data_IF_108607436698
#
_entry.id   IF_108607436698
#
_cell.length_a   1.000
_cell.length_b   1.000
_cell.length_c   1.000
_cell.angle_alpha   90.00
_cell.angle_beta   90.00
_cell.angle_gamma   90.00
#
_symmetry.space_group_name_H-M   'P 1'
#
loop_
_entity.id
_entity.type
_entity.pdbx_description
1 polymer ?
#
# COMPACT_ATOMS: atom_id res chain seq x y z
N UNK A 1 -16.97 20.25 -22.48
CA UNK A 1 -15.40 20.38 -23.53
C UNK A 1 -14.55 21.17 -22.42
N UNK A 2 -13.86 20.35 -21.52
CA UNK A 2 -13.13 20.68 -19.90
C UNK A 2 -12.05 21.35 -20.42
N UNK A 3 -11.98 22.88 -19.99
CA UNK A 3 -10.55 23.45 -20.39
C UNK A 3 -9.68 22.24 -19.59
N UNK A 4 -8.13 22.34 -19.97
CA UNK A 4 -7.44 21.62 -19.41
C UNK A 4 -6.73 23.08 -18.71
N UNK A 5 -6.25 22.98 -17.18
CA UNK A 5 -5.88 24.41 -16.99
C UNK A 5 -3.97 24.29 -16.89
N UNK A 6 -3.75 25.12 -16.97
CA UNK A 6 -1.82 25.13 -17.92
C UNK A 6 -1.30 24.19 -16.23
N UNK A 7 -1.45 24.31 -15.43
CA UNK A 7 -0.72 23.72 -14.71
C UNK A 7 -1.20 22.22 -14.35
N UNK A 8 -2.11 21.88 -14.80
CA UNK A 8 -2.18 20.38 -14.98
C UNK A 8 -1.27 19.82 -16.26
N UNK A 9 -1.79 20.56 -17.67
CA UNK A 9 -0.99 20.45 -18.76
C UNK A 9 0.95 20.47 -18.11
N UNK A 10 1.17 21.06 -17.60
CA UNK A 10 2.78 21.26 -16.93
C UNK A 10 3.50 19.87 -16.14
N UNK A 11 1.97 20.02 -14.94
CA UNK A 11 2.20 18.27 -14.07
C UNK A 11 2.55 17.28 -15.32
N UNK A 12 1.56 17.24 -16.26
CA UNK A 12 1.99 15.88 -17.11
C UNK A 12 3.07 15.79 -18.08
N UNK A 13 3.76 17.47 -18.96
CA UNK A 13 4.70 16.85 -19.62
C UNK A 13 5.76 16.72 -18.32
N UNK A 14 5.63 17.19 -16.59
CA UNK A 14 6.83 16.92 -15.97
C UNK A 14 6.91 15.40 -15.76
N UNK A 15 5.82 14.61 -15.71
CA UNK A 15 5.48 13.44 -15.28
C UNK A 15 6.18 12.49 -16.92
N UNK A 16 5.74 12.68 -17.74
CA UNK A 16 6.12 12.20 -19.13
C UNK A 16 7.91 12.25 -19.25
N UNK A 17 8.40 13.84 -18.91
CA UNK A 17 9.98 13.58 -18.89
C UNK A 17 10.70 13.37 -17.97
N UNK A 18 10.29 13.04 -16.95
CA UNK A 18 10.72 12.19 -15.90
C UNK A 18 10.71 10.72 -15.89
N UNK A 19 9.70 10.58 -16.04
CA UNK A 19 9.45 8.61 -16.81
C UNK A 19 10.55 8.34 -17.93
N UNK A 20 10.28 9.48 -19.15
CA UNK A 20 11.04 8.75 -20.35
C UNK A 20 12.37 8.72 -19.37
N UNK A 21 12.94 9.72 -19.44
CA UNK A 21 14.65 10.13 -18.44
C UNK A 21 14.90 8.85 -17.58
N UNK A 22 14.08 8.50 -16.78
CA UNK A 22 14.22 7.68 -15.88
C UNK A 22 14.32 6.00 -16.98
N UNK A 23 13.92 6.17 -17.71
CA UNK A 23 14.16 4.93 -18.75
C UNK A 23 14.69 4.86 -19.93
N UNK A 24 15.39 6.59 -20.16
CA UNK A 24 16.40 6.30 -20.69
C UNK A 24 17.38 6.25 -19.94
N UNK A 25 17.56 6.69 -19.40
CA UNK A 25 18.59 6.32 -17.75
C UNK A 25 19.00 4.98 -17.86
N UNK A 26 17.85 4.45 -17.41
CA UNK A 26 18.06 2.43 -17.21
C UNK A 26 18.64 2.19 -18.83
N UNK A 27 18.41 2.50 -20.15
CA UNK A 27 18.72 2.07 -20.92
C UNK A 27 20.09 2.37 -20.82
N UNK A 28 20.35 3.71 -20.71
CA UNK A 28 21.98 3.64 -21.05
C UNK A 28 22.81 3.42 -20.12
N UNK A 29 22.14 2.90 -18.45
CA UNK A 29 23.38 2.21 -17.92
C UNK A 29 23.09 0.66 -17.71
N UNK A 30 22.43 0.09 -17.87
CA UNK A 30 21.95 -1.06 -17.99
C UNK A 30 23.16 -2.06 -18.18
N UNK A 31 23.55 -1.80 -19.43
CA UNK A 31 24.62 -2.35 -20.00
C UNK A 31 25.84 -2.46 -19.42
N UNK A 32 26.11 -1.33 -18.97
CA UNK A 32 27.42 -1.11 -17.71
C UNK A 32 27.58 -1.69 -16.60
N UNK A 33 26.14 -1.90 -16.34
CA UNK A 33 25.79 -2.88 -14.85
C UNK A 33 25.58 -4.46 -15.23
N UNK A 34 25.84 -4.74 -16.32
CA UNK A 34 25.34 -6.08 -17.16
C UNK A 34 23.69 -6.38 -16.27
N UNK A 35 22.64 -5.28 -16.43
CA UNK A 35 21.68 -5.30 -15.94
C UNK A 35 20.86 -6.29 -16.87
N UNK A 36 20.32 -7.60 -16.66
CA UNK A 36 19.55 -8.70 -17.36
C UNK A 36 18.20 -8.23 -17.17
N UNK A 37 17.55 -7.70 -18.07
CA UNK A 37 15.88 -8.16 -18.21
C UNK A 37 16.02 -9.38 -17.36
N UNK A 38 15.35 -9.25 -16.45
CA UNK A 38 14.08 -10.64 -15.53
C UNK A 38 13.50 -11.31 -16.76
N UNK A 39 13.36 -12.73 -16.66
CA UNK A 39 12.20 -13.29 -17.90
C UNK A 39 11.18 -12.80 -17.34
N UNK A 40 9.99 -12.77 -18.41
CA UNK A 40 8.46 -12.10 -18.56
C UNK A 40 7.75 -13.20 -17.36
N UNK A 41 8.42 -14.07 -16.71
CA UNK A 41 7.35 -14.69 -15.64
C UNK A 41 7.92 -14.19 -14.67
N UNK A 42 9.21 -14.09 -14.27
CA UNK A 42 10.06 -13.63 -12.92
C UNK A 42 9.50 -11.74 -12.63
N UNK A 43 9.21 -11.35 -13.86
CA UNK A 43 8.72 -10.02 -14.02
C UNK A 43 7.54 -9.78 -13.62
N UNK A 44 6.86 -10.96 -13.63
CA UNK A 44 4.92 -10.86 -13.39
C UNK A 44 5.09 -11.30 -11.87
N UNK A 45 6.07 -11.98 -11.78
CA UNK A 45 5.79 -12.64 -9.62
C UNK A 45 6.37 -11.40 -9.20
N UNK A 46 7.74 -10.72 -9.66
CA UNK A 46 7.91 -9.26 -8.80
C UNK A 46 6.53 -8.47 -8.54
N UNK A 47 6.03 -7.96 -10.05
CA UNK A 47 4.90 -6.94 -10.10
C UNK A 47 3.81 -7.57 -8.83
N UNK A 48 3.67 -9.24 -8.91
CA UNK A 48 2.60 -9.64 -7.78
C UNK A 48 3.04 -9.68 -6.34
N UNK A 49 4.22 -9.66 -6.08
CA UNK A 49 5.12 -9.70 -4.65
C UNK A 49 5.59 -7.78 -4.31
N UNK A 50 5.54 -6.99 -5.47
CA UNK A 50 5.42 -5.47 -5.35
C UNK A 50 4.08 -5.39 -4.52
N UNK A 51 2.79 -5.97 -5.29
CA UNK A 51 1.48 -5.14 -5.13
C UNK A 51 1.08 -6.00 -3.79
N UNK A 52 1.62 -7.07 -3.07
CA UNK A 52 1.07 -7.68 -2.17
C UNK A 52 2.21 -7.30 -1.01
N UNK A 53 3.35 -6.37 -1.15
CA UNK A 53 3.99 -5.76 0.29
C UNK A 53 3.60 -4.35 -0.47
N UNK A 54 2.91 -3.66 -1.07
CA UNK A 54 2.77 -2.48 -1.00
C UNK A 54 1.06 -2.61 0.03
N UNK A 55 0.35 -3.89 -0.06
CA UNK A 55 -0.56 -3.47 0.58
C UNK A 55 0.08 -3.63 1.88
N UNK A 56 0.40 -4.79 2.19
CA UNK A 56 0.74 -5.32 3.40
C UNK A 56 1.44 -3.82 4.23
N UNK A 57 2.31 -3.06 3.71
CA UNK A 57 2.84 -2.27 4.22
C UNK A 57 1.78 -0.90 4.96
N UNK A 58 0.55 -0.84 3.74
CA UNK A 58 -0.65 0.03 3.72
C UNK A 58 -1.18 -0.16 4.80
N UNK A 59 -1.96 -1.65 5.11
CA UNK A 59 -2.70 -2.12 6.25
C UNK A 59 -1.76 -2.68 7.53
N UNK A 60 -0.17 -2.41 7.30
CA UNK A 60 0.33 -2.10 8.43
C UNK A 60 0.63 -0.73 9.06
N UNK A 61 0.61 0.75 8.42
CA UNK A 61 -0.18 1.90 8.44
C UNK A 61 -1.10 2.01 9.25
N UNK A 62 -2.33 1.71 9.36
CA UNK A 62 -3.53 1.41 9.86
C UNK A 62 -3.23 1.06 10.98
N UNK A 63 -2.88 -0.37 11.16
CA UNK A 63 -2.20 -1.49 12.62
C UNK A 63 -1.88 -0.38 13.64
N UNK A 64 -0.89 0.11 13.24
CA UNK A 64 0.19 0.86 14.15
C UNK A 64 -0.07 1.91 14.48
N UNK A 65 -1.03 2.94 13.53
CA UNK A 65 -1.67 4.18 13.72
C UNK A 65 -3.27 3.72 15.03
N UNK A 66 -3.28 2.75 14.77
CA UNK A 66 -5.08 1.84 15.23
C UNK A 66 -4.25 1.64 16.70
N UNK A 67 -2.87 1.12 16.87
CA UNK A 67 -2.67 0.30 18.01
C UNK A 67 -2.08 1.97 19.02
N UNK A 68 -1.51 3.38 18.53
CA UNK A 68 -0.81 3.94 19.24
C UNK A 68 -2.34 4.73 19.58
N UNK A 69 -3.18 4.47 18.53
CA UNK A 69 -4.60 4.97 19.13
C UNK A 69 -5.61 4.38 20.23
N UNK A 70 -4.84 3.28 20.48
CA UNK A 70 -5.28 2.29 21.29
C UNK A 70 -6.77 1.40 20.89
N UNK A 71 -7.13 1.20 19.68
CA UNK A 71 -7.78 0.39 19.07
C UNK A 71 -7.81 -0.87 19.39
N UNK A 72 -9.09 -1.40 19.35
CA UNK A 72 -8.67 -2.98 19.68
C UNK A 72 -8.65 -3.68 18.22
N UNK A 73 -7.89 -4.62 18.29
CA UNK A 73 -7.50 -5.53 16.89
C UNK A 73 -8.70 -6.47 16.61
N UNK A 74 -9.13 -6.66 15.48
CA UNK A 74 -10.07 -7.84 15.18
C UNK A 74 -9.71 -8.67 14.28
N UNK A 75 -8.74 -8.04 12.85
CA UNK A 75 -8.79 -8.53 11.83
C UNK A 75 -7.64 -7.80 10.86
N UNK A 76 -6.84 -8.64 10.24
CA UNK A 76 -5.69 -8.06 9.78
C UNK A 76 -5.81 -9.23 8.31
N UNK A 77 -5.97 -8.47 7.10
CA UNK A 77 -5.45 -9.57 5.87
C UNK A 77 -4.59 -8.72 5.08
N UNK A 78 -3.96 -9.46 3.99
CA UNK A 78 -3.56 -8.80 2.85
C UNK A 78 -3.48 -10.27 1.75
N UNK A 79 -4.52 -10.12 0.86
CA UNK A 79 -4.98 -11.35 -0.20
C UNK A 79 -5.07 -12.16 0.35
N UNK A 80 -4.82 -13.23 0.02
CA UNK A 80 -5.03 -14.84 0.42
C UNK A 80 -4.71 -15.07 2.37
N UNK A 81 -3.67 -14.32 2.83
CA UNK A 81 -3.74 -14.88 4.20
C UNK A 81 -4.20 -13.47 4.91
N UNK A 82 -4.79 -13.97 6.06
CA UNK A 82 -5.20 -12.85 7.53
C UNK A 82 -5.29 -13.63 8.70
N UNK A 83 -4.88 -12.73 9.46
CA UNK A 83 -5.27 -12.59 11.00
C UNK A 83 -6.34 -12.33 11.44
N UNK A 84 -6.84 -13.21 12.51
CA UNK A 84 -8.40 -12.87 13.03
C UNK A 84 -8.28 -13.46 14.31
N UNK A 85 -8.69 -12.01 15.59
CA UNK A 85 -8.45 -12.21 17.00
C UNK A 85 -9.85 -13.27 17.33
N UNK A 86 -9.59 -14.78 17.47
CA UNK A 86 -11.12 -15.40 18.71
C UNK A 86 -10.66 -15.00 19.48
N UNK A 87 -11.71 -15.98 20.54
CA UNK A 87 -11.88 -15.88 21.91
C UNK A 87 -10.54 -16.63 22.67
N UNK A 88 -10.35 -17.69 21.90
CA UNK A 88 -8.80 -18.09 22.38
C UNK A 88 -7.44 -17.49 21.65
N UNK A 89 -7.62 -16.47 21.36
CA UNK A 89 -6.15 -15.43 20.54
C UNK A 89 -6.14 -15.13 19.15
N UNK A 90 -4.97 -15.13 18.68
CA UNK A 90 -5.08 -14.91 17.52
C UNK A 90 -4.65 -15.97 16.04
N UNK A 91 -5.89 -16.15 15.89
CA UNK A 91 -5.47 -17.50 14.15
C UNK A 91 -5.30 -16.70 13.03
N UNK A 92 -3.95 -17.29 12.64
CA UNK A 92 -3.59 -17.40 11.03
C UNK A 92 -4.56 -18.42 10.21
N UNK A 93 -4.53 -17.73 9.04
CA UNK A 93 -5.86 -18.52 8.34
C UNK A 93 -5.82 -17.87 6.82
N UNK A 94 -6.68 -18.61 5.60
CA UNK A 94 -7.02 -18.10 4.74
C UNK A 94 -7.98 -17.38 4.65
N UNK A 95 -7.69 -15.94 3.71
CA UNK A 95 -8.86 -14.81 3.63
C UNK A 95 -9.93 -15.71 2.06
N UNK A 96 -10.55 -16.54 1.49
CA UNK A 96 -11.17 -16.94 0.64
C UNK A 96 -12.27 -16.11 -0.67
N UNK A 97 -11.98 -14.46 0.27
CA UNK A 97 -13.32 -13.15 -0.10
C UNK A 97 -12.11 -12.14 -0.85
N UNK A 98 -12.57 -12.04 -2.25
CA UNK A 98 -11.84 -11.41 -2.82
C UNK A 98 -11.90 -10.53 -2.89
N UNK A 99 -13.34 -9.59 -1.95
CA UNK A 99 -13.21 -8.51 -1.29
C UNK A 99 -12.55 -7.82 -0.87
N UNK A 100 -11.82 -8.28 0.03
CA UNK A 100 -10.82 -7.91 1.32
C UNK A 100 -9.83 -8.27 0.62
N UNK A 101 -9.45 -9.09 -0.05
CA UNK A 101 -7.90 -9.37 -0.90
C UNK A 101 -7.20 -8.36 -1.01
N UNK A 102 -7.81 -7.15 -1.33
CA UNK A 102 -6.94 -5.94 -1.65
C UNK A 102 -6.29 -5.33 -0.42
N UNK A 103 -6.54 -5.69 1.16
CA UNK A 103 -6.36 -5.26 2.21
C UNK A 103 -7.26 -5.28 3.25
N UNK A 104 -7.29 -5.06 4.03
CA UNK A 104 -8.20 -4.95 5.66
C UNK A 104 -7.61 -4.76 7.04
N UNK A 105 -7.21 -4.19 7.51
CA UNK A 105 -6.93 -3.81 9.06
C UNK A 105 -8.53 -3.38 9.58
N UNK A 106 -9.41 -4.29 10.62
CA UNK A 106 -10.43 -3.69 10.99
C UNK A 106 -10.11 -3.82 13.07
N UNK A 107 -9.70 -2.53 12.88
CA UNK A 107 -9.59 -2.18 14.72
C UNK A 107 -10.92 -1.30 14.89
N UNK A 108 -11.57 -1.74 16.00
CA UNK A 108 -12.68 -0.85 16.63
C UNK A 108 -11.96 -0.37 18.30
N UNK A 109 -12.48 1.09 18.62
CA UNK A 109 -12.06 2.00 19.58
C UNK A 109 -12.53 1.41 21.01
N UNK A 110 -11.59 1.16 21.57
CA UNK A 110 -11.55 0.51 23.36
C UNK A 110 -12.91 1.16 24.12
N UNK A 111 -13.21 2.05 23.82
CA UNK A 111 -14.08 3.56 24.14
C UNK A 111 -15.30 4.21 23.55
N UNK A 112 -16.49 3.97 24.16
CA UNK A 112 -17.36 3.97 23.22
C UNK A 112 -17.53 5.94 22.98
N UNK A 113 -16.61 6.58 23.94
CA UNK A 113 -16.38 8.16 23.51
C UNK A 113 -14.92 7.83 22.94
N UNK A 114 -15.18 8.34 21.54
CA UNK A 114 -13.07 8.71 20.82
C UNK A 114 -13.78 9.62 20.17
N UNK A 115 -12.59 10.21 19.79
CA UNK A 115 -12.85 11.21 19.18
C UNK A 115 -12.43 11.16 18.06
N UNK A 116 -12.47 12.27 17.20
CA UNK A 116 -12.96 12.13 15.35
C UNK A 116 -11.41 12.27 14.88
N UNK A 117 -10.37 12.89 15.82
CA UNK A 117 -8.76 12.92 15.76
C UNK A 117 -8.16 11.52 15.69
N UNK A 118 -8.61 10.40 16.68
CA UNK A 118 -7.94 9.07 16.32
C UNK A 118 -8.29 8.51 15.22
N UNK A 119 -9.94 8.49 15.14
CA UNK A 119 -10.17 8.34 13.66
C UNK A 119 -9.11 8.50 12.46
N UNK A 120 -8.99 9.77 12.68
CA UNK A 120 -8.54 10.45 11.58
C UNK A 120 -6.79 9.84 11.33
N UNK A 121 -6.33 9.44 12.24
CA UNK A 121 -4.73 9.08 12.71
C UNK A 121 -5.07 7.38 12.45
N UNK A 122 -5.68 6.97 12.37
CA UNK A 122 -6.04 5.37 12.05
C UNK A 122 -6.51 5.58 10.57
N UNK A 123 -7.05 6.00 10.15
CA UNK A 123 -7.32 6.09 8.65
C UNK A 123 -6.29 6.92 7.58
N UNK A 124 -5.65 7.34 8.66
CA UNK A 124 -4.36 8.44 7.48
C UNK A 124 -3.32 6.96 7.38
N UNK A 125 -3.21 6.18 8.96
CA UNK A 125 -2.03 5.39 8.83
C UNK A 125 -1.53 4.55 7.56
N UNK A 126 -2.60 4.09 7.14
CA UNK A 126 -2.13 3.62 5.88
C UNK A 126 -1.57 4.45 4.58
N UNK A 127 -2.49 5.03 4.12
CA UNK A 127 -1.67 6.24 3.24
C UNK A 127 -0.28 6.96 3.68
N UNK A 128 -0.36 6.64 5.06
CA UNK A 128 0.57 7.56 5.30
C UNK A 128 2.04 6.50 5.28
N UNK A 129 2.11 5.03 5.85
CA UNK A 129 2.88 3.97 5.42
C UNK A 129 3.01 4.09 3.92
N UNK A 130 2.19 4.20 2.80
CA UNK A 130 2.23 3.64 1.67
C UNK A 130 3.13 5.10 0.67
N UNK A 131 3.10 5.93 1.79
CA UNK A 131 3.59 7.15 0.95
C UNK A 131 5.64 7.08 1.71
N UNK A 132 5.50 7.43 2.62
CA UNK A 132 6.72 6.81 3.66
C UNK A 132 7.64 5.94 3.03
N UNK A 133 7.17 4.92 2.71
CA UNK A 133 8.05 3.55 1.83
C UNK A 133 8.02 3.58 0.13
N UNK A 134 6.79 3.66 -0.11
CA UNK A 134 6.95 3.86 -1.51
C UNK A 134 6.43 4.76 -2.41
N UNK A 135 6.52 6.04 -1.87
CA UNK A 135 6.53 7.59 -2.09
C UNK A 135 4.76 7.65 -3.04
N UNK A 136 3.84 6.79 -2.50
CA UNK A 136 2.14 6.71 -3.41
C UNK A 136 1.95 6.64 -2.30
#
# INVERSE_FOLDING_TARGET
MVIMNWKKALQIIIAMVVGAGTVLLYLLVRDSFELTLPSWPVSILAVVAALFLSVFVHELGHLFAGIIQKFQFHMFTVGPFKVEKKESGLRPGFNLNLNVAGGLTLMVPASETFNKSEYAWFIAGGPIASFLFFGV
#
